data_IF_274652321827
#
_entry.id   IF_274652321827
#
_cell.length_a   1.000
_cell.length_b   1.000
_cell.length_c   1.000
_cell.angle_alpha   90.00
_cell.angle_beta   90.00
_cell.angle_gamma   90.00
#
_symmetry.space_group_name_H-M   'P 1'
#
loop_
_entity.id
_entity.type
_entity.pdbx_description
1 polymer ?
#
# COMPACT_ATOMS: atom_id res chain seq x y z
N UNK A 1 -9.58 -25.41 -3.85
CA UNK A 1 -10.56 -24.38 -4.05
C UNK A 1 -11.55 -23.77 -3.05
N UNK A 2 -12.69 -25.21 -2.01
CA UNK A 2 -13.73 -24.78 -1.63
C UNK A 2 -13.13 -24.74 -0.04
N UNK A 3 -12.10 -25.29 0.04
CA UNK A 3 -11.25 -25.08 1.64
C UNK A 3 -10.17 -23.90 1.50
N UNK A 4 -10.21 -22.87 0.86
CA UNK A 4 -9.66 -21.75 0.70
C UNK A 4 -10.99 -20.83 1.19
N UNK A 5 -11.99 -20.97 0.16
CA UNK A 5 -12.86 -20.03 0.36
C UNK A 5 -13.53 -19.79 1.98
N UNK A 6 -13.63 -21.57 1.94
CA UNK A 6 -13.94 -21.60 3.74
C UNK A 6 -13.21 -20.86 4.31
N UNK A 7 -11.67 -20.84 4.40
CA UNK A 7 -11.03 -20.05 5.33
C UNK A 7 -10.76 -18.61 5.20
N UNK A 8 -11.05 -17.72 4.29
CA UNK A 8 -11.78 -16.57 3.65
C UNK A 8 -13.00 -16.01 4.43
N UNK A 9 -14.25 -17.12 4.09
CA UNK A 9 -15.23 -16.73 4.78
C UNK A 9 -15.25 -17.00 5.91
N UNK A 10 -14.10 -17.48 6.88
CA UNK A 10 -14.56 -17.68 8.35
C UNK A 10 -13.72 -16.20 9.02
N UNK A 11 -12.96 -15.90 8.04
CA UNK A 11 -11.43 -14.78 8.70
C UNK A 11 -12.78 -13.54 8.43
N UNK A 12 -13.72 -13.65 7.50
CA UNK A 12 -14.47 -12.35 7.09
C UNK A 12 -15.23 -12.10 8.69
N UNK A 13 -16.12 -13.56 8.71
CA UNK A 13 -16.96 -13.28 9.66
C UNK A 13 -16.32 -13.39 11.16
N UNK A 14 -15.25 -13.48 11.49
CA UNK A 14 -14.71 -13.33 12.63
C UNK A 14 -14.75 -11.90 12.86
N UNK A 15 -13.73 -11.45 12.01
CA UNK A 15 -13.85 -9.68 11.57
C UNK A 15 -14.80 -9.33 12.08
N UNK A 16 -15.49 -9.44 11.72
CA UNK A 16 -17.12 -8.61 11.14
C UNK A 16 -17.93 -9.04 13.12
N UNK A 17 -17.53 -9.96 13.55
CA UNK A 17 -18.30 -10.51 14.60
C UNK A 17 -17.26 -9.07 16.09
N UNK A 18 -16.27 -9.21 15.74
CA UNK A 18 -15.35 -8.48 16.73
C UNK A 18 -16.00 -7.03 16.64
N UNK A 19 -15.81 -6.56 15.25
CA UNK A 19 -16.18 -5.62 14.80
C UNK A 19 -18.14 -5.05 15.46
N UNK A 20 -18.76 -5.80 15.32
CA UNK A 20 -20.31 -5.76 16.15
C UNK A 20 -20.13 -5.99 17.74
N UNK A 21 -19.82 -6.89 18.46
CA UNK A 21 -19.71 -6.84 19.60
C UNK A 21 -18.59 -5.75 19.95
N UNK A 22 -17.96 -5.16 19.32
CA UNK A 22 -17.37 -3.71 19.78
C UNK A 22 -18.49 -2.71 19.92
N UNK A 23 -19.10 -2.59 18.91
CA UNK A 23 -20.06 -1.69 18.84
C UNK A 23 -21.17 -1.85 20.06
N UNK A 24 -21.43 -3.23 20.19
CA UNK A 24 -22.30 -3.44 20.79
C UNK A 24 -21.82 -3.26 22.33
N UNK A 25 -20.99 -3.54 22.80
CA UNK A 25 -20.34 -3.09 24.14
C UNK A 25 -20.06 -2.45 24.35
N UNK A 26 -19.89 -1.52 23.08
CA UNK A 26 -19.04 0.50 23.47
C UNK A 26 -20.21 0.89 24.19
N UNK A 27 -20.19 1.34 25.32
CA UNK A 27 -20.71 2.39 25.90
C UNK A 27 -20.73 3.81 25.29
N UNK A 28 -21.73 4.00 23.71
CA UNK A 28 -21.53 5.20 23.38
C UNK A 28 -22.83 5.85 24.48
N UNK A 29 -22.12 7.08 25.06
CA UNK A 29 -22.94 7.92 25.47
C UNK A 29 -24.11 8.41 24.72
N UNK A 30 -25.18 8.84 24.55
CA UNK A 30 -26.42 8.81 24.16
C UNK A 30 -25.99 10.55 23.49
N UNK A 31 -25.68 10.53 22.35
CA UNK A 31 -25.60 11.84 21.82
C UNK A 31 -25.08 13.47 22.87
N UNK A 32 -24.07 13.29 23.53
CA UNK A 32 -23.79 14.58 24.43
C UNK A 32 -23.23 15.32 22.99
N UNK A 33 -23.69 16.54 23.37
CA UNK A 33 -23.32 17.53 22.44
C UNK A 33 -21.83 18.31 21.98
N UNK A 34 -21.55 17.94 23.29
CA UNK A 34 -19.34 18.13 23.37
C UNK A 34 -18.93 17.22 22.85
N UNK A 35 -19.37 16.05 22.50
CA UNK A 35 -18.52 14.89 21.92
C UNK A 35 -18.49 15.23 20.49
N UNK A 36 -19.85 15.68 19.69
CA UNK A 36 -20.08 16.01 18.36
C UNK A 36 -19.55 17.49 18.32
N UNK A 37 -18.71 18.53 19.09
CA UNK A 37 -18.19 19.86 18.83
C UNK A 37 -16.86 19.62 18.83
N UNK A 38 -15.95 20.39 17.90
CA UNK A 38 -14.54 20.92 17.52
C UNK A 38 -14.03 20.83 19.19
N UNK A 39 -13.03 20.04 19.36
CA UNK A 39 -12.41 20.23 20.70
C UNK A 39 -11.95 22.00 21.21
N UNK A 40 -11.66 22.08 22.32
CA UNK A 40 -11.69 23.56 21.90
C UNK A 40 -10.55 23.63 22.21
N UNK A 41 -9.36 23.38 21.93
CA UNK A 41 -8.42 23.39 21.17
C UNK A 41 -7.56 23.40 19.80
N UNK A 42 -9.05 23.00 19.22
CA UNK A 42 -9.19 22.77 17.48
C UNK A 42 -9.71 24.58 17.12
N UNK A 43 -8.77 25.10 16.19
CA UNK A 43 -8.69 26.08 15.57
C UNK A 43 -10.07 25.49 14.63
N UNK A 44 -11.45 26.17 14.66
CA UNK A 44 -12.04 25.51 13.58
C UNK A 44 -11.54 25.55 12.05
N UNK A 45 -11.24 24.50 11.62
CA UNK A 45 -10.25 24.30 9.93
C UNK A 45 -10.76 25.74 9.10
N UNK A 46 -10.15 26.75 9.16
CA UNK A 46 -10.16 27.79 8.32
C UNK A 46 -8.93 27.55 6.98
N UNK A 47 -9.28 25.91 6.75
CA UNK A 47 -8.43 25.66 5.48
C UNK A 47 -9.68 25.22 4.28
N UNK A 48 -9.38 25.62 3.25
CA UNK A 48 -9.94 25.71 2.32
C UNK A 48 -10.26 24.02 1.46
N UNK A 49 -11.23 23.95 1.05
CA UNK A 49 -10.84 22.21 0.27
C UNK A 49 -9.54 22.14 -0.07
N UNK A 50 -8.73 23.13 -1.04
CA UNK A 50 -7.66 23.00 -1.43
C UNK A 50 -6.74 23.00 -0.55
N UNK A 51 -6.09 22.11 0.62
CA UNK A 51 -5.32 22.00 0.86
C UNK A 51 -3.70 22.27 -0.04
N UNK A 52 -2.48 22.63 0.37
CA UNK A 52 -1.26 22.47 -0.14
C UNK A 52 -0.92 20.97 -0.55
N UNK A 53 -1.20 20.28 -1.75
CA UNK A 53 -1.12 19.21 -1.92
C UNK A 53 0.42 18.94 -2.12
N UNK A 54 1.60 18.06 -1.39
CA UNK A 54 2.96 17.38 -1.24
C UNK A 54 2.87 16.90 -2.08
N UNK A 55 3.82 17.66 -3.44
CA UNK A 55 4.52 17.09 -4.87
C UNK A 55 5.32 15.88 -4.08
N UNK A 56 6.61 15.91 -3.12
CA UNK A 56 7.02 14.72 -2.72
C UNK A 56 6.21 13.21 -2.49
N UNK A 57 4.68 13.94 -1.80
CA UNK A 57 4.06 11.97 -1.75
C UNK A 57 3.48 11.77 -2.60
N UNK A 58 3.26 12.28 -3.70
CA UNK A 58 2.86 12.08 -5.17
C UNK A 58 3.55 11.17 -5.90
N UNK A 59 5.35 11.75 -5.81
CA UNK A 59 6.44 11.10 -6.55
C UNK A 59 6.40 9.89 -5.90
N UNK A 60 6.59 9.73 -4.49
CA UNK A 60 6.69 8.11 -4.11
C UNK A 60 5.60 7.79 -4.52
N UNK A 61 4.01 7.66 -4.57
CA UNK A 61 3.37 7.24 -5.41
C UNK A 61 3.14 6.66 -6.78
N UNK A 62 3.50 7.81 -7.67
CA UNK A 62 4.09 7.27 -8.66
C UNK A 62 5.52 6.17 -8.82
N UNK A 63 6.85 6.43 -8.34
CA UNK A 63 7.60 5.72 -8.24
C UNK A 63 6.92 4.42 -7.95
N UNK A 64 5.99 4.09 -6.75
CA UNK A 64 5.76 2.49 -6.26
C UNK A 64 4.28 2.30 -7.37
N UNK A 65 4.30 2.78 -8.45
CA UNK A 65 2.95 2.35 -9.47
C UNK A 65 3.49 1.61 -10.21
N UNK A 66 5.14 2.43 -10.79
CA UNK A 66 6.40 1.80 -12.14
C UNK A 66 6.84 0.70 -11.15
N UNK A 67 7.41 0.89 -9.95
CA UNK A 67 8.04 -0.21 -9.49
C UNK A 67 7.27 -1.64 -9.43
N UNK A 68 5.93 -1.41 -8.81
CA UNK A 68 4.80 -2.65 -8.89
C UNK A 68 5.08 -3.33 -10.07
N UNK A 69 4.42 -2.20 -11.20
CA UNK A 69 4.95 -2.83 -12.93
C UNK A 69 5.89 -3.97 -13.13
N UNK A 70 7.41 -3.21 -13.11
CA UNK A 70 8.60 -4.03 -12.54
C UNK A 70 8.30 -5.09 -11.98
N UNK A 71 8.28 -5.17 -10.83
CA UNK A 71 7.73 -6.75 -10.05
C UNK A 71 6.93 -7.78 -10.62
N UNK A 72 5.86 -7.21 -11.24
CA UNK A 72 4.97 -8.17 -11.44
C UNK A 72 5.49 -8.58 -13.15
N UNK A 73 6.06 -8.30 -13.96
CA UNK A 73 7.03 -8.91 -14.86
C UNK A 73 7.97 -9.71 -14.91
N UNK A 74 8.95 -9.17 -13.33
CA UNK A 74 9.78 -10.28 -12.85
C UNK A 74 9.40 -11.30 -11.83
N UNK A 75 7.70 -11.58 -11.78
CA UNK A 75 7.56 -12.72 -10.92
C UNK A 75 7.44 -14.19 -11.92
N UNK A 76 6.92 -14.24 -13.10
CA UNK A 76 6.89 -15.26 -14.21
C UNK A 76 8.42 -15.85 -14.28
N UNK A 77 9.34 -15.10 -13.88
CA UNK A 77 10.71 -15.65 -13.93
C UNK A 77 10.77 -16.86 -13.76
N UNK A 78 10.53 -16.94 -12.28
CA UNK A 78 10.48 -18.48 -11.70
C UNK A 78 9.68 -19.53 -12.38
N UNK A 79 9.01 -19.06 -12.53
CA UNK A 79 8.29 -20.20 -13.45
C UNK A 79 8.77 -20.57 -14.92
N UNK A 80 9.42 -19.80 -15.80
CA UNK A 80 9.83 -19.69 -16.86
C UNK A 80 11.58 -20.65 -16.43
N UNK A 81 11.99 -20.79 -15.52
CA UNK A 81 13.34 -21.46 -15.13
C UNK A 81 13.09 -22.65 -15.42
N UNK A 82 11.88 -23.56 -15.36
CA UNK A 82 11.60 -25.07 -16.17
C UNK A 82 11.67 -25.15 -17.42
N UNK A 83 11.35 -24.04 -18.09
CA UNK A 83 10.88 -24.15 -20.10
C UNK A 83 11.86 -23.69 -20.54
N UNK A 84 12.85 -23.11 -20.16
CA UNK A 84 13.98 -22.49 -20.52
C UNK A 84 15.39 -22.93 -20.62
N UNK A 85 16.16 -22.57 -21.29
CA UNK A 85 17.94 -22.87 -21.33
C UNK A 85 18.33 -22.28 -19.92
N UNK A 86 18.90 -22.49 -18.85
CA UNK A 86 19.39 -21.90 -17.46
C UNK A 86 20.67 -20.73 -18.04
N UNK A 87 21.37 -20.72 -19.60
CA UNK A 87 21.76 -19.40 -19.54
C UNK A 87 21.84 -18.45 -19.85
N UNK A 88 20.09 -18.92 -20.78
CA UNK A 88 19.35 -17.52 -21.19
C UNK A 88 18.42 -17.27 -20.17
N UNK A 89 17.93 -18.21 -19.66
CA UNK A 89 17.38 -17.43 -18.26
C UNK A 89 17.95 -16.66 -17.34
N UNK A 90 19.04 -17.10 -17.04
CA UNK A 90 20.15 -16.39 -16.10
C UNK A 90 20.29 -14.95 -16.25
N UNK A 91 20.81 -15.19 -17.71
CA UNK A 91 20.96 -13.25 -18.74
C UNK A 91 19.64 -12.73 -18.28
N UNK A 92 18.62 -13.21 -18.82
CA UNK A 92 17.51 -12.30 -18.30
C UNK A 92 17.28 -11.84 -17.40
N UNK A 93 17.10 -12.85 -16.42
CA UNK A 93 17.26 -12.47 -14.83
C UNK A 93 18.00 -11.51 -14.40
N UNK A 94 19.60 -11.85 -13.96
CA UNK A 94 20.25 -10.31 -14.55
C UNK A 94 20.49 -8.87 -15.21
N UNK A 95 19.21 -9.29 -16.33
CA UNK A 95 18.99 -8.05 -17.20
C UNK A 95 17.83 -6.80 -15.75
N UNK A 96 17.01 -8.15 -15.75
CA UNK A 96 15.92 -7.88 -15.16
C UNK A 96 16.38 -6.80 -13.67
N UNK A 97 17.18 -7.66 -13.26
CA UNK A 97 17.45 -6.86 -11.67
C UNK A 97 18.64 -5.68 -11.61
N UNK A 98 19.49 -5.35 -13.16
CA UNK A 98 20.50 -4.31 -13.01
C UNK A 98 19.29 -3.37 -13.62
N UNK A 99 18.03 -3.42 -14.39
CA UNK A 99 17.28 -2.46 -14.78
C UNK A 99 16.83 -2.14 -13.42
N UNK A 100 16.24 -2.92 -12.81
CA UNK A 100 15.33 -2.46 -11.40
C UNK A 100 16.38 -1.83 -10.62
N UNK A 101 17.46 -2.19 -10.16
CA UNK A 101 18.21 -1.65 -9.42
C UNK A 101 19.21 0.15 -10.18
N UNK A 102 18.89 -0.09 -11.47
CA UNK A 102 19.39 1.14 -11.78
C UNK A 102 18.59 2.33 -11.70
N UNK A 103 17.23 2.01 -11.89
CA UNK A 103 15.94 3.22 -11.88
C UNK A 103 16.32 3.25 -10.32
N UNK A 104 16.26 2.49 -9.31
CA UNK A 104 15.98 3.05 -8.09
C UNK A 104 17.14 4.16 -7.54
N UNK A 105 18.44 3.67 -8.03
CA UNK A 105 20.13 4.46 -8.19
C UNK A 105 19.76 5.76 -8.45
N UNK A 106 18.96 5.98 -9.90
CA UNK A 106 18.56 7.12 -10.63
C UNK A 106 17.93 7.66 -9.60
N UNK A 107 16.56 7.66 -9.10
CA UNK A 107 15.81 8.36 -8.87
C UNK A 107 16.35 8.90 -7.10
N UNK A 108 16.88 8.06 -6.65
CA UNK A 108 17.58 8.32 -5.25
C UNK A 108 18.68 9.18 -5.23
N UNK A 109 19.65 9.76 -6.70
CA UNK A 109 20.82 10.24 -6.97
C UNK A 109 19.36 12.00 -7.24
N UNK A 110 18.54 11.72 -7.94
CA UNK A 110 17.32 12.81 -8.22
C UNK A 110 17.32 13.34 -7.19
N UNK A 111 17.10 12.96 -5.74
CA UNK A 111 16.59 13.34 -4.57
C UNK A 111 15.21 13.30 -4.32
N UNK A 112 14.31 11.65 -5.23
CA UNK A 112 12.98 12.00 -5.05
C UNK A 112 12.71 11.27 -3.56
N UNK A 113 14.02 10.65 -3.04
CA UNK A 113 13.80 9.69 -1.83
C UNK A 113 14.30 10.46 -0.37
N UNK A 114 14.62 11.46 -0.91
CA UNK A 114 15.17 12.24 0.32
C UNK A 114 14.19 12.90 0.95
N UNK A 115 14.02 12.81 2.13
CA UNK A 115 12.97 13.08 3.43
C UNK A 115 13.18 14.18 3.88
N UNK A 116 14.34 14.79 3.79
CA UNK A 116 14.76 16.22 4.60
C UNK A 116 14.94 17.04 3.60
#
# INVERSE_FOLDING_TARGET
MLSLAIMISLALIISFLMASITLLVSEKSAKEREKMTPFECGFTPMKKSRTPFSLRFFMITLIFLIFDMEVSLALPMGLLMETTSITSWGSTVVIVIAILSGGLFHEWKNGALTWI
#
